data_IF_029623054390
#
_entry.id   IF_029623054390
#
_cell.length_a   1.000
_cell.length_b   1.000
_cell.length_c   1.000
_cell.angle_alpha   90.00
_cell.angle_beta   90.00
_cell.angle_gamma   90.00
#
_symmetry.space_group_name_H-M   'P 1'
#
loop_
_entity.id
_entity.type
_entity.pdbx_description
1 polymer ?
#
# COMPACT_ATOMS: atom_id res chain seq x y z
N UNK A 1 -70.99 -7.29 -2.56
CA UNK A 1 -70.87 -8.05 -4.03
C UNK A 1 -69.34 -7.56 -3.69
N UNK A 2 -68.63 -8.74 -3.42
CA UNK A 2 -67.97 -9.93 -4.95
C UNK A 2 -67.04 -9.64 -5.20
N UNK A 3 -65.72 -10.41 -4.94
CA UNK A 3 -64.56 -10.98 -5.82
C UNK A 3 -63.67 -10.09 -6.01
N UNK A 4 -61.85 -10.58 -5.36
CA UNK A 4 -60.84 -10.30 -5.64
C UNK A 4 -60.90 -10.97 -7.68
N UNK A 5 -59.58 -10.48 -8.18
CA UNK A 5 -58.37 -12.10 -8.30
C UNK A 5 -56.90 -10.69 -8.13
N UNK A 6 -56.25 -11.60 -7.79
CA UNK A 6 -54.96 -12.19 -8.34
C UNK A 6 -54.23 -12.36 -8.74
N UNK A 7 -52.81 -12.37 -8.12
CA UNK A 7 -51.52 -12.72 -8.58
C UNK A 7 -51.08 -11.97 -9.96
N UNK A 8 -49.37 -11.50 -10.75
CA UNK A 8 -48.32 -12.88 -10.00
C UNK A 8 -47.07 -11.97 -9.99
N UNK A 9 -46.61 -12.40 -9.02
CA UNK A 9 -44.83 -12.28 -9.11
C UNK A 9 -43.61 -13.00 -9.75
N UNK A 10 -43.23 -13.43 -10.96
CA UNK A 10 -42.44 -14.02 -11.69
C UNK A 10 -41.30 -14.93 -10.65
N UNK A 11 -41.36 -15.98 -10.33
CA UNK A 11 -40.69 -17.24 -10.77
C UNK A 11 -38.84 -17.20 -9.86
N UNK A 12 -38.96 -17.71 -8.81
CA UNK A 12 -37.22 -18.07 -8.78
C UNK A 12 -37.68 -19.42 -8.81
N UNK A 13 -36.68 -20.49 -9.69
CA UNK A 13 -36.60 -21.86 -9.95
C UNK A 13 -35.51 -22.18 -8.80
N UNK A 14 -35.52 -23.33 -7.88
CA UNK A 14 -34.35 -23.92 -7.18
C UNK A 14 -34.86 -25.19 -7.27
N UNK A 15 -34.20 -26.12 -8.30
CA UNK A 15 -33.79 -27.33 -8.09
C UNK A 15 -32.87 -28.40 -6.77
N UNK A 16 -33.26 -28.77 -6.13
CA UNK A 16 -32.98 -30.47 -5.59
C UNK A 16 -31.38 -30.39 -5.95
N UNK A 17 -30.89 -31.40 -4.59
CA UNK A 17 -31.45 -32.32 -4.01
C UNK A 17 -30.61 -32.54 -2.26
N UNK A 18 -31.71 -32.94 -1.80
CA UNK A 18 -31.43 -33.34 -0.67
C UNK A 18 -31.08 -35.13 -0.48
N UNK A 19 -30.00 -35.31 0.89
CA UNK A 19 -29.62 -36.92 1.07
C UNK A 19 -29.28 -36.44 2.34
N UNK A 20 -29.60 -36.67 3.55
CA UNK A 20 -29.67 -37.27 5.09
C UNK A 20 -29.15 -38.12 5.64
N UNK A 21 -28.44 -38.49 6.29
CA UNK A 21 -27.81 -39.10 7.49
C UNK A 21 -29.69 -39.92 8.59
N UNK A 22 -29.35 -40.86 8.75
CA UNK A 22 -29.68 -41.45 9.61
C UNK A 22 -29.69 -42.83 10.31
N UNK A 23 -29.21 -43.08 11.44
CA UNK A 23 -29.34 -44.93 11.83
C UNK A 23 -30.46 -45.65 12.07
N UNK A 24 -30.24 -46.57 12.09
CA UNK A 24 -30.96 -47.80 13.19
C UNK A 24 -30.26 -49.13 13.36
N UNK A 25 -30.37 -49.19 14.34
CA UNK A 25 -30.10 -51.04 15.43
C UNK A 25 -30.56 -51.96 14.77
N UNK A 26 -29.92 -53.55 14.01
CA UNK A 26 -30.61 -54.44 14.74
C UNK A 26 -29.29 -55.68 14.98
N UNK A 27 -29.63 -55.95 16.05
CA UNK A 27 -28.43 -57.50 17.01
C UNK A 27 -29.48 -58.97 16.31
N UNK A 28 -28.46 -59.57 16.13
CA UNK A 28 -28.88 -61.34 16.24
C UNK A 28 -29.81 -61.82 15.00
N UNK A 29 -29.30 -63.38 14.81
CA UNK A 29 -29.44 -64.56 14.43
C UNK A 29 -28.54 -65.36 13.76
N UNK A 30 -28.38 -66.34 14.14
CA UNK A 30 -27.26 -67.64 14.25
C UNK A 30 -27.79 -68.15 12.61
N UNK A 31 -27.00 -69.26 12.28
CA UNK A 31 -25.27 -69.72 12.29
C UNK A 31 -25.35 -70.99 10.82
N UNK A 32 -24.20 -71.58 11.17
CA UNK A 32 -23.13 -72.18 12.06
C UNK A 32 -22.08 -73.05 10.79
N UNK A 33 -21.27 -73.08 11.40
CA UNK A 33 -19.80 -73.91 11.41
C UNK A 33 -19.42 -74.63 10.04
N UNK A 34 -18.38 -74.33 10.10
CA UNK A 34 -17.01 -75.31 9.84
C UNK A 34 -15.62 -75.21 9.20
N UNK A 35 -14.97 -75.35 10.38
CA UNK A 35 -13.03 -76.27 9.82
C UNK A 35 -12.32 -75.24 9.22
N UNK A 36 -11.11 -75.39 9.88
CA UNK A 36 -9.85 -74.69 9.75
C UNK A 36 -9.13 -74.94 8.32
N UNK A 37 -8.21 -73.83 7.86
CA UNK A 37 -7.36 -74.74 6.88
C UNK A 37 -6.31 -73.60 7.76
N UNK A 38 -4.89 -74.00 7.96
CA UNK A 38 -3.60 -73.32 8.32
C UNK A 38 -2.59 -73.80 7.19
N UNK A 39 -1.76 -72.39 6.66
CA UNK A 39 -1.08 -72.09 6.11
C UNK A 39 -0.81 -71.06 4.29
N UNK A 40 -0.24 -69.68 4.61
CA UNK A 40 0.21 -69.67 3.24
C UNK A 40 1.08 -68.39 4.20
N UNK A 41 2.80 -68.43 3.71
CA UNK A 41 3.86 -67.93 4.26
C UNK A 41 3.92 -66.72 3.31
N UNK A 42 3.40 -65.61 3.09
CA UNK A 42 3.81 -64.58 1.99
C UNK A 42 5.20 -64.29 3.12
N UNK A 43 6.22 -64.18 2.03
CA UNK A 43 7.28 -63.81 2.28
C UNK A 43 7.44 -62.19 2.12
N UNK A 44 7.51 -61.36 3.50
CA UNK A 44 7.99 -60.16 3.69
C UNK A 44 9.15 -59.48 2.92
N UNK A 45 9.01 -59.04 2.17
CA UNK A 45 10.32 -58.29 1.47
C UNK A 45 10.33 -57.00 2.24
N UNK A 46 11.36 -56.95 3.45
CA UNK A 46 11.81 -55.65 3.80
C UNK A 46 12.16 -54.52 2.85
N UNK A 47 11.72 -53.99 2.26
CA UNK A 47 11.71 -52.89 1.62
C UNK A 47 12.73 -52.16 2.69
N UNK A 48 13.77 -52.00 2.51
CA UNK A 48 14.85 -50.91 3.05
C UNK A 48 14.21 -49.75 3.00
N UNK A 49 13.38 -48.99 3.76
CA UNK A 49 12.90 -47.46 4.15
C UNK A 49 14.76 -46.69 3.71
N UNK A 50 14.77 -46.39 2.88
CA UNK A 50 15.92 -45.31 2.40
C UNK A 50 15.58 -44.02 3.52
N UNK A 51 16.74 -43.81 5.02
CA UNK A 51 16.59 -43.30 5.66
C UNK A 51 16.95 -42.22 4.98
N UNK A 52 15.34 -41.08 4.51
CA UNK A 52 15.24 -39.58 4.32
C UNK A 52 16.24 -38.91 5.24
N UNK A 53 17.32 -38.92 5.37
CA UNK A 53 18.70 -37.84 6.36
C UNK A 53 17.13 -36.57 6.48
N UNK A 54 17.50 -36.15 7.49
CA UNK A 54 16.65 -35.11 8.07
C UNK A 54 17.61 -33.67 7.83
N UNK A 55 16.79 -33.04 6.96
CA UNK A 55 17.45 -31.90 6.81
C UNK A 55 17.64 -31.05 7.81
N UNK A 56 18.39 -30.61 7.92
CA UNK A 56 18.69 -29.38 9.25
C UNK A 56 17.91 -28.46 9.54
N UNK A 57 17.71 -28.17 10.30
CA UNK A 57 16.51 -26.63 10.83
C UNK A 57 16.26 -25.31 10.24
N UNK A 58 17.77 -25.54 9.43
CA UNK A 58 18.25 -23.60 9.09
C UNK A 58 17.21 -23.52 7.57
N UNK A 59 17.20 -24.96 6.73
CA UNK A 59 16.62 -24.45 5.71
C UNK A 59 15.58 -24.48 5.45
N UNK A 60 14.65 -25.04 6.39
CA UNK A 60 13.73 -24.90 6.65
C UNK A 60 12.84 -23.04 7.12
N UNK A 61 13.29 -22.63 8.09
CA UNK A 61 13.36 -21.12 8.64
C UNK A 61 13.87 -20.63 7.31
N UNK A 62 14.31 -20.48 6.68
CA UNK A 62 14.94 -19.74 5.36
C UNK A 62 14.03 -19.91 4.17
N UNK A 63 13.20 -20.95 3.70
CA UNK A 63 12.30 -21.54 2.96
C UNK A 63 10.78 -20.37 3.82
N UNK A 64 10.53 -20.47 4.76
CA UNK A 64 9.18 -20.10 5.33
C UNK A 64 9.72 -18.68 5.29
N UNK A 65 11.23 -17.65 5.52
CA UNK A 65 10.97 -16.55 4.90
C UNK A 65 11.10 -16.01 4.20
N UNK A 66 11.10 -17.00 2.87
CA UNK A 66 11.67 -16.21 1.03
C UNK A 66 9.79 -16.46 0.99
N UNK A 67 8.93 -17.65 1.63
CA UNK A 67 7.05 -17.64 1.56
C UNK A 67 6.70 -16.00 2.26
N UNK A 68 7.31 -15.68 3.39
CA UNK A 68 6.69 -15.04 4.59
C UNK A 68 6.76 -13.55 3.16
N UNK A 69 8.04 -13.72 2.52
CA UNK A 69 8.72 -12.33 1.97
C UNK A 69 8.09 -12.31 0.47
N UNK A 70 7.80 -13.50 0.07
CA UNK A 70 6.65 -13.70 -1.36
C UNK A 70 5.61 -13.48 -1.39
N UNK A 71 4.84 -13.84 -0.05
CA UNK A 71 3.67 -13.48 0.19
C UNK A 71 2.81 -11.72 0.69
N UNK A 72 4.56 -11.17 1.24
CA UNK A 72 4.38 -9.64 2.04
C UNK A 72 4.27 -9.07 0.09
N UNK A 73 4.77 -9.24 -0.42
CA UNK A 73 5.15 -8.33 -2.17
C UNK A 73 3.54 -8.94 -3.13
N UNK A 74 2.83 -10.11 -2.28
CA UNK A 74 2.02 -10.51 -3.59
C UNK A 74 0.72 -9.08 -2.55
N UNK A 75 1.06 -8.90 -1.30
CA UNK A 75 -0.68 -8.72 -0.69
C UNK A 75 0.00 -6.79 -1.06
N UNK A 76 1.45 -6.15 -1.08
CA UNK A 76 1.52 -4.91 -1.48
C UNK A 76 0.80 -4.67 -2.67
N UNK A 77 0.84 -5.30 -3.89
CA UNK A 77 0.95 -5.37 -4.85
C UNK A 77 -0.10 -5.17 -5.12
N UNK A 78 -1.51 -5.83 -4.36
CA UNK A 78 -3.19 -6.33 -4.14
C UNK A 78 -3.39 -4.97 -3.81
N UNK A 79 -2.48 -4.16 -2.66
CA UNK A 79 -2.78 -2.45 -2.21
C UNK A 79 -2.50 -1.76 -3.14
N UNK A 80 -1.47 -1.66 -3.65
CA UNK A 80 -0.92 -1.16 -5.00
C UNK A 80 -2.49 -0.61 -6.12
N UNK A 81 -2.99 -2.29 -6.71
CA UNK A 81 -3.69 -2.15 -7.25
C UNK A 81 -5.48 -1.51 -6.74
N UNK A 82 -5.58 -1.27 -5.34
CA UNK A 82 -6.77 -1.18 -4.56
C UNK A 82 -6.21 0.11 -4.52
N UNK A 83 -5.45 0.86 -4.22
CA UNK A 83 -5.01 2.32 -4.13
C UNK A 83 -5.35 2.79 -5.50
N UNK A 84 -5.33 2.59 -7.20
CA UNK A 84 -5.19 2.55 -7.88
C UNK A 84 -6.65 2.84 -8.70
N UNK A 85 -7.11 2.10 -8.01
CA UNK A 85 -8.96 1.83 -8.54
C UNK A 85 -9.74 3.02 -7.69
N UNK A 86 -8.96 3.30 -6.60
CA UNK A 86 -9.58 4.04 -5.42
C UNK A 86 -9.23 5.51 -5.89
N UNK A 87 -7.88 5.36 -6.75
CA UNK A 87 -7.71 7.03 -7.02
C UNK A 87 -8.67 7.36 -8.62
N UNK A 88 -8.74 6.17 -9.34
CA UNK A 88 -9.63 6.94 -10.60
C UNK A 88 -11.14 6.99 -9.89
N UNK A 89 -11.34 6.33 -9.10
CA UNK A 89 -12.88 6.53 -8.65
C UNK A 89 -12.82 8.23 -7.75
N UNK A 90 -11.77 8.52 -7.19
CA UNK A 90 -11.93 10.18 -6.86
C UNK A 90 -11.67 10.75 -7.83
N UNK A 91 -11.28 10.72 -8.90
CA UNK A 91 -11.00 11.41 -10.43
C UNK A 91 -12.04 11.32 -11.14
N UNK A 92 -12.93 10.77 -11.10
CA UNK A 92 -14.20 10.28 -11.34
C UNK A 92 -15.55 11.31 -10.60
N UNK A 93 -15.16 11.27 -8.82
CA UNK A 93 -15.69 12.12 -8.45
C UNK A 93 -15.27 13.58 -8.55
N UNK A 94 -14.25 13.89 -8.94
CA UNK A 94 -13.97 15.32 -9.34
C UNK A 94 -14.50 15.81 -10.32
N UNK A 95 -14.56 14.79 -11.54
CA UNK A 95 -14.96 15.59 -12.81
C UNK A 95 -16.52 15.25 -12.87
N UNK A 96 -17.47 14.75 -11.86
CA UNK A 96 -18.78 14.68 -11.93
C UNK A 96 -19.25 16.33 -11.39
N UNK A 97 -18.58 16.61 -10.12
CA UNK A 97 -18.70 17.56 -9.01
C UNK A 97 -18.12 19.40 -9.96
N UNK A 98 -17.25 18.91 -10.83
CA UNK A 98 -16.57 19.99 -11.64
C UNK A 98 -18.20 21.06 -12.47
N UNK A 99 -18.83 20.23 -13.06
CA UNK A 99 -20.11 21.35 -13.52
C UNK A 99 -20.59 21.80 -12.91
N UNK A 100 -21.33 21.59 -11.66
CA UNK A 100 -21.84 22.07 -10.34
C UNK A 100 -21.20 23.18 -10.06
N UNK A 101 -19.48 23.15 -9.23
CA UNK A 101 -18.52 23.89 -9.15
C UNK A 101 -18.62 25.28 -10.03
N UNK A 102 -18.26 24.75 -11.34
CA UNK A 102 -18.08 25.74 -12.38
C UNK A 102 -19.29 26.84 -12.26
N UNK A 103 -20.65 26.44 -12.29
CA UNK A 103 -22.03 27.24 -12.53
C UNK A 103 -21.87 27.89 -11.19
N UNK A 104 -21.78 27.26 -9.96
CA UNK A 104 -21.97 28.33 -8.86
C UNK A 104 -20.62 29.13 -8.73
N UNK A 105 -19.26 29.16 -9.25
CA UNK A 105 -18.50 30.20 -9.27
C UNK A 105 -18.89 30.94 -10.40
N UNK A 106 -19.35 30.94 -11.12
CA UNK A 106 -19.75 31.62 -12.72
C UNK A 106 -21.01 32.60 -11.79
N UNK A 107 -22.51 32.00 -11.44
CA UNK A 107 -23.04 32.65 -11.18
C UNK A 107 -22.46 34.02 -9.43
N UNK A 108 -21.77 33.16 -8.55
CA UNK A 108 -21.61 34.26 -7.51
C UNK A 108 -20.48 35.39 -8.32
N UNK A 109 -20.19 34.92 -9.53
CA UNK A 109 -18.72 36.33 -9.84
C UNK A 109 -19.76 36.64 -10.56
N UNK A 110 -21.06 36.55 -11.08
CA UNK A 110 -21.71 37.40 -11.84
C UNK A 110 -22.68 38.31 -10.86
N UNK A 111 -23.06 37.88 -10.26
CA UNK A 111 -23.79 38.56 -8.80
C UNK A 111 -22.55 39.80 -8.33
N UNK A 112 -21.75 39.37 -7.55
CA UNK A 112 -20.65 40.19 -7.35
C UNK A 112 -20.37 41.35 -8.29
N UNK A 113 -20.20 41.07 -9.46
CA UNK A 113 -20.00 41.64 -10.30
C UNK A 113 -21.02 42.54 -10.34
N UNK A 114 -22.82 42.12 -10.67
CA UNK A 114 -23.55 42.94 -10.70
C UNK A 114 -23.91 44.03 -9.24
N UNK A 115 -23.39 43.66 -8.15
CA UNK A 115 -23.59 43.99 -7.47
C UNK A 115 -21.90 45.11 -6.67
N UNK A 116 -21.31 45.07 -7.40
CA UNK A 116 -19.78 46.20 -6.94
C UNK A 116 -20.44 47.35 -7.22
N UNK A 117 -20.13 47.92 -5.74
CA UNK A 117 -20.49 49.45 -5.19
C UNK A 117 -21.57 49.60 -4.66
N UNK A 118 -22.49 48.49 -4.03
CA UNK A 118 -23.56 48.62 -3.19
C UNK A 118 -23.31 48.54 -1.59
N UNK A 119 -22.00 48.09 -1.06
CA UNK A 119 -21.41 48.14 -0.12
C UNK A 119 -21.73 46.59 1.23
N UNK A 120 -22.05 46.23 -0.07
CA UNK A 120 -22.56 44.23 0.31
C UNK A 120 -21.73 43.96 1.23
N UNK A 121 -20.21 44.09 1.15
CA UNK A 121 -19.04 43.38 1.81
C UNK A 121 -19.34 43.51 3.71
N UNK A 122 -20.12 44.63 3.84
CA UNK A 122 -20.34 44.58 5.20
C UNK A 122 -21.50 44.09 5.95
N UNK A 123 -22.79 43.28 4.99
CA UNK A 123 -23.81 43.03 5.34
C UNK A 123 -23.65 41.19 5.43
N UNK A 124 -22.80 41.05 4.34
CA UNK A 124 -22.49 39.40 4.34
C UNK A 124 -21.54 38.82 5.39
N UNK A 125 -21.62 38.14 6.59
CA UNK A 125 -20.87 37.83 7.32
C UNK A 125 -19.67 37.19 7.28
N UNK A 126 -19.88 36.18 5.89
CA UNK A 126 -18.88 35.15 5.43
C UNK A 126 -17.86 35.89 4.30
N UNK A 127 -18.14 37.27 4.26
CA UNK A 127 -17.20 38.12 3.06
C UNK A 127 -16.55 38.67 3.67
N UNK A 128 -16.94 39.26 5.06
CA UNK A 128 -16.07 40.20 5.69
C UNK A 128 -14.86 40.04 6.66
N UNK A 129 -13.99 40.88 5.77
CA UNK A 129 -12.67 40.21 6.50
C UNK A 129 -12.24 41.61 7.25
N UNK A 130 -12.18 40.75 8.53
CA UNK A 130 -12.14 41.57 10.37
C UNK A 130 -10.48 42.66 10.38
N UNK A 131 -10.12 43.77 10.50
CA UNK A 131 -9.38 44.59 10.49
C UNK A 131 -7.80 44.29 10.91
N UNK A 132 -8.38 43.34 12.03
CA UNK A 132 -7.18 42.78 13.00
C UNK A 132 -7.62 40.84 13.14
N UNK A 133 -6.84 39.99 12.74
CA UNK A 133 -6.91 38.43 12.78
C UNK A 133 -6.54 38.23 14.29
N UNK A 134 -7.58 37.81 15.28
CA UNK A 134 -7.10 37.60 16.91
C UNK A 134 -6.99 35.82 16.93
N UNK A 135 -7.85 35.37 15.89
CA UNK A 135 -8.16 33.82 15.82
C UNK A 135 -8.02 33.42 14.95
N UNK A 136 -7.23 31.89 14.81
CA UNK A 136 -7.48 31.25 12.94
C UNK A 136 -7.84 29.92 13.24
N UNK A 137 -8.63 29.34 12.96
CA UNK A 137 -9.19 28.00 12.56
C UNK A 137 -8.18 27.34 11.40
N UNK A 138 -7.86 26.46 11.72
CA UNK A 138 -6.99 25.43 10.88
C UNK A 138 -7.60 24.35 10.45
N UNK A 139 -7.77 23.67 9.41
CA UNK A 139 -8.94 22.69 9.24
C UNK A 139 -7.29 21.60 8.75
N UNK A 140 -6.87 21.17 9.41
CA UNK A 140 -6.29 19.62 8.83
C UNK A 140 -6.65 18.42 8.47
N UNK A 141 -6.68 18.30 6.77
CA UNK A 141 -6.60 16.96 6.30
C UNK A 141 -5.51 15.94 6.27
N UNK A 142 -6.15 14.40 6.87
CA UNK A 142 -4.93 13.36 7.05
C UNK A 142 -5.81 12.57 6.81
N UNK A 143 -5.02 10.96 6.19
CA UNK A 143 -5.81 9.59 6.14
C UNK A 143 -6.00 9.08 7.40
N UNK A 144 -6.95 8.44 7.49
CA UNK A 144 -7.23 7.50 8.56
C UNK A 144 -6.43 6.13 8.76
N UNK A 145 -5.81 5.75 7.60
CA UNK A 145 -4.94 4.21 7.78
C UNK A 145 -3.06 4.84 7.04
N UNK A 146 -2.34 4.05 7.62
CA UNK A 146 -0.69 4.06 7.29
C UNK A 146 -0.80 3.66 5.67
N UNK A 147 0.86 3.25 6.07
CA UNK A 147 1.30 2.70 4.62
C UNK A 147 0.65 3.89 3.45
N UNK A 148 1.12 5.08 3.35
CA UNK A 148 0.90 6.08 3.04
C UNK A 148 2.26 6.92 2.63
N UNK A 149 3.22 6.32 2.16
CA UNK A 149 5.04 7.30 2.86
C UNK A 149 4.41 8.18 3.89
N UNK A 150 5.33 9.15 2.92
CA UNK A 150 5.67 10.32 4.20
C UNK A 150 4.31 11.75 4.18
N UNK A 151 3.26 11.35 3.76
CA UNK A 151 1.69 11.83 3.13
C UNK A 151 1.47 12.75 4.62
N UNK A 152 0.98 11.82 5.14
CA UNK A 152 0.25 12.51 6.80
C UNK A 152 1.16 13.19 7.89
N UNK A 153 2.96 12.56 7.36
CA UNK A 153 4.08 13.29 8.07
C UNK A 153 4.38 14.65 7.08
N UNK A 154 4.36 14.71 6.18
CA UNK A 154 4.59 16.37 5.28
C UNK A 154 3.27 17.24 6.08
N UNK A 155 2.00 16.67 6.20
CA UNK A 155 0.80 17.28 6.23
C UNK A 155 0.94 17.65 7.72
N UNK A 156 0.94 17.09 8.71
CA UNK A 156 2.00 17.63 9.90
C UNK A 156 2.81 18.74 10.36
N UNK A 157 3.76 17.96 9.38
CA UNK A 157 5.03 19.38 9.66
C UNK A 157 4.65 20.48 9.15
N UNK A 158 3.92 20.31 8.09
CA UNK A 158 3.22 22.05 7.38
C UNK A 158 2.10 22.64 8.56
N UNK A 159 1.32 21.95 9.07
CA UNK A 159 0.41 22.07 10.05
C UNK A 159 1.34 22.94 11.42
N UNK A 160 2.20 22.31 11.54
CA UNK A 160 3.23 22.53 13.00
C UNK A 160 3.75 23.63 12.90
N UNK A 161 4.33 23.85 11.58
CA UNK A 161 5.13 24.98 10.96
C UNK A 161 4.02 25.76 10.87
N UNK A 162 2.78 26.36 10.86
CA UNK A 162 1.76 26.91 10.02
C UNK A 162 1.41 27.57 12.04
N UNK A 163 1.46 26.75 12.54
CA UNK A 163 1.09 26.97 14.01
C UNK A 163 1.92 27.57 14.55
N UNK A 164 3.20 27.12 14.80
CA UNK A 164 4.40 28.14 15.42
C UNK A 164 4.42 29.48 14.84
N UNK A 165 4.39 29.18 13.48
CA UNK A 165 4.51 30.98 13.10
C UNK A 165 3.22 31.96 13.83
N UNK A 166 2.25 31.53 13.56
CA UNK A 166 1.26 32.30 14.20
C UNK A 166 1.01 32.45 15.72
N UNK A 167 1.26 31.74 16.32
CA UNK A 167 2.08 31.66 17.56
C UNK A 167 3.11 32.67 17.69
N UNK A 168 3.94 33.51 17.15
CA UNK A 168 4.68 33.66 16.98
C UNK A 168 4.39 35.28 16.97
N UNK A 169 3.26 35.62 15.87
CA UNK A 169 2.52 36.42 15.75
C UNK A 169 1.23 36.81 16.93
N UNK A 170 1.29 36.23 18.15
CA UNK A 170 0.16 36.40 19.33
C UNK A 170 -1.41 35.59 18.77
N UNK A 171 -1.58 35.10 17.92
CA UNK A 171 -2.62 34.95 17.23
C UNK A 171 -3.07 33.12 17.54
N UNK A 172 -4.25 33.35 18.47
CA UNK A 172 -4.81 32.01 18.78
C UNK A 172 -5.37 31.01 17.70
N UNK A 173 -4.58 29.59 17.76
CA UNK A 173 -5.43 28.85 17.16
C UNK A 173 -5.99 27.93 17.37
N UNK A 174 -7.30 27.47 16.43
CA UNK A 174 -8.29 26.16 16.75
C UNK A 174 -8.32 25.61 16.30
N UNK A 175 -7.50 24.49 16.00
CA UNK A 175 -7.47 23.39 15.16
C UNK A 175 -8.40 21.96 14.85
N UNK A 176 -8.98 21.86 13.78
CA UNK A 176 -10.02 20.94 13.07
C UNK A 176 -9.27 19.91 12.45
N UNK A 177 -9.70 18.55 13.27
CA UNK A 177 -9.04 17.31 12.13
C UNK A 177 -9.97 16.66 11.31
N UNK A 178 -9.66 16.59 10.28
CA UNK A 178 -9.94 15.51 9.04
C UNK A 178 -9.26 14.01 9.23
N UNK A 179 -9.56 13.07 9.64
CA UNK A 179 -8.34 11.77 9.49
C UNK A 179 -8.11 11.63 10.94
N UNK A 180 -8.07 10.25 11.16
CA UNK A 180 -7.58 8.91 12.33
C UNK A 180 -5.94 9.61 12.77
N UNK A 181 -5.32 9.79 11.24
CA UNK A 181 -3.94 9.85 11.29
C UNK A 181 -3.33 11.04 12.36
N UNK A 182 -4.29 12.38 11.74
CA UNK A 182 -4.24 13.59 12.15
C UNK A 182 -4.30 13.74 13.79
N UNK A 183 -5.36 13.17 14.29
CA UNK A 183 -5.94 13.13 15.36
C UNK A 183 -4.95 12.23 16.71
N UNK A 184 -4.52 11.06 16.23
CA UNK A 184 -3.38 9.96 16.93
C UNK A 184 -2.11 11.24 16.61
N UNK A 185 -1.76 11.86 15.40
CA UNK A 185 -0.23 12.80 15.70
C UNK A 185 -0.62 14.14 16.47
N UNK A 186 -1.30 14.46 16.98
CA UNK A 186 -1.52 15.49 17.52
C UNK A 186 -0.93 15.85 19.41
N UNK A 187 -0.53 14.72 19.25
CA UNK A 187 -0.12 14.01 20.77
C UNK A 187 1.59 14.01 20.53
N UNK A 188 1.50 13.60 19.87
CA UNK A 188 2.84 13.42 19.55
C UNK A 188 3.77 13.91 18.17
N UNK A 189 3.45 14.82 17.42
CA UNK A 189 4.11 15.72 16.25
C UNK A 189 3.37 16.97 16.66
N UNK A 190 2.39 17.35 17.03
CA UNK A 190 2.20 18.73 17.51
C UNK A 190 1.99 19.33 18.63
N UNK A 191 2.80 18.41 19.78
CA UNK A 191 3.34 18.57 21.08
C UNK A 191 4.29 19.71 21.57
N UNK A 192 4.91 20.44 20.54
CA UNK A 192 5.70 21.77 20.68
C UNK A 192 4.88 22.72 20.25
N UNK A 193 3.05 23.12 19.74
CA UNK A 193 2.90 24.08 19.40
C UNK A 193 1.47 24.37 20.56
N UNK A 194 1.12 25.26 20.65
CA UNK A 194 -0.24 25.57 21.45
C UNK A 194 -0.99 25.87 20.68
N UNK A 195 -2.19 25.01 20.60
CA UNK A 195 -3.38 24.66 19.92
C UNK A 195 -4.43 24.71 20.44
N UNK A 196 -5.81 25.60 20.11
CA UNK A 196 -7.05 24.79 20.78
C UNK A 196 -7.77 23.49 20.44
N UNK A 197 -7.65 22.65 20.72
CA UNK A 197 -8.69 21.39 19.94
C UNK A 197 -9.88 20.74 20.94
N UNK A 198 -11.06 20.50 20.33
CA UNK A 198 -12.09 20.10 21.37
C UNK A 198 -11.97 18.65 21.45
N UNK A 199 -11.49 17.79 21.29
CA UNK A 199 -11.58 16.33 20.65
C UNK A 199 -12.05 15.46 19.85
N UNK A 200 -12.37 16.16 18.96
CA UNK A 200 -13.67 16.08 17.82
C UNK A 200 -12.49 15.76 16.75
N UNK A 201 -12.78 15.02 16.20
CA UNK A 201 -12.20 14.43 14.65
C UNK A 201 -13.39 14.08 13.68
N UNK A 202 -13.06 14.57 12.59
CA UNK A 202 -13.95 14.12 11.49
C UNK A 202 -13.27 12.66 10.99
N UNK A 203 -13.55 11.37 10.67
CA UNK A 203 -13.05 10.58 9.83
C UNK A 203 -13.18 10.80 8.32
N UNK A 204 -12.16 10.98 8.06
CA UNK A 204 -12.07 10.64 6.27
C UNK A 204 -12.60 9.30 5.84
N UNK A 205 -14.11 9.60 4.97
CA UNK A 205 -14.66 9.01 4.63
C UNK A 205 -13.51 8.13 3.03
N UNK A 206 -13.93 6.55 3.07
CA UNK A 206 -13.76 6.15 2.01
C UNK A 206 -13.89 6.33 0.69
N UNK A 207 -15.43 6.77 0.58
CA UNK A 207 -15.86 7.25 -0.52
C UNK A 207 -16.43 9.00 -0.29
N UNK A 208 -15.99 9.68 -1.15
CA UNK A 208 -16.04 11.27 -0.37
C UNK A 208 -17.92 11.35 -1.20
N UNK A 209 -18.73 11.80 0.14
CA UNK A 209 -19.97 12.39 -0.15
C UNK A 209 -20.04 13.70 -0.22
N UNK A 210 -20.98 14.43 -0.71
CA UNK A 210 -21.45 15.97 -0.69
C UNK A 210 -21.99 15.99 0.96
N UNK A 211 -22.74 14.63 1.60
CA UNK A 211 -23.00 15.21 3.08
C UNK A 211 -21.75 15.00 4.19
N UNK A 212 -20.80 14.22 3.30
CA UNK A 212 -19.39 14.55 4.48
C UNK A 212 -19.03 15.96 4.05
N UNK A 213 -19.22 16.59 3.35
CA UNK A 213 -18.64 17.80 2.76
C UNK A 213 -19.32 19.10 4.01
N UNK A 214 -20.25 18.94 3.80
CA UNK A 214 -21.70 19.92 4.68
C UNK A 214 -21.16 19.58 5.87
N UNK A 215 -21.14 18.27 6.40
CA UNK A 215 -21.14 18.01 7.69
C UNK A 215 -19.58 18.82 8.20
N UNK A 216 -18.44 19.16 7.57
CA UNK A 216 -17.42 19.96 7.94
C UNK A 216 -17.23 21.04 7.65
N UNK A 217 -18.49 21.18 6.49
CA UNK A 217 -18.62 23.09 6.41
C UNK A 217 -19.35 24.10 6.91
N UNK A 218 -20.50 22.98 7.89
CA UNK A 218 -21.58 23.47 8.73
C UNK A 218 -20.35 23.93 9.95
N UNK A 219 -19.69 22.84 10.61
CA UNK A 219 -19.43 23.08 11.49
C UNK A 219 -18.04 23.92 11.66
N UNK A 220 -17.53 24.50 10.14
CA UNK A 220 -16.35 25.28 10.25
C UNK A 220 -17.26 26.57 10.19
N UNK A 221 -18.79 26.75 9.40
CA UNK A 221 -18.69 27.59 9.16
C UNK A 221 -19.34 28.19 10.27
N UNK A 222 -20.49 27.72 11.43
CA UNK A 222 -20.70 27.82 12.68
C UNK A 222 -20.03 28.61 13.31
N UNK A 223 -18.15 27.91 13.59
CA UNK A 223 -17.10 28.47 14.39
C UNK A 223 -17.04 29.65 13.88
N UNK A 224 -17.16 30.17 12.57
CA UNK A 224 -16.89 31.57 11.94
C UNK A 224 -17.72 32.47 12.39
N UNK A 225 -19.53 32.02 12.13
CA UNK A 225 -20.03 32.66 12.47
C UNK A 225 -20.30 33.54 13.92
N UNK A 226 -20.04 32.29 14.78
CA UNK A 226 -20.23 32.76 16.09
C UNK A 226 -18.88 33.74 16.32
N UNK A 227 -17.69 33.87 15.80
CA UNK A 227 -16.61 34.96 15.75
C UNK A 227 -16.33 34.50 16.56
N UNK A 228 -16.07 33.23 17.10
CA UNK A 228 -14.82 32.20 18.06
C UNK A 228 -13.44 32.27 16.61
N UNK A 229 -13.72 32.07 15.71
CA UNK A 229 -12.58 32.30 14.19
C UNK A 229 -12.62 32.98 13.22
N UNK A 230 -12.01 34.09 13.76
CA UNK A 230 -11.89 35.20 12.62
C UNK A 230 -11.30 34.93 11.15
N UNK A 231 -10.60 33.59 10.81
CA UNK A 231 -9.81 33.25 9.61
C UNK A 231 -9.93 31.76 9.96
N UNK A 232 -10.25 31.38 8.47
CA UNK A 232 -10.32 29.80 8.46
C UNK A 232 -8.75 28.91 7.20
N UNK A 233 -8.15 28.25 7.46
CA UNK A 233 -7.13 27.92 6.89
C UNK A 233 -7.04 26.41 6.40
N UNK A 234 -7.28 25.77 5.17
CA UNK A 234 -7.41 24.20 4.96
C UNK A 234 -5.38 24.35 4.86
N UNK A 235 -5.21 22.92 5.56
CA UNK A 235 -3.69 22.08 5.26
C UNK A 235 -4.36 20.52 4.83
N UNK A 236 -4.14 20.56 3.29
CA UNK A 236 -4.26 19.48 3.06
C UNK A 236 -2.91 19.32 1.61
N UNK A 237 -2.80 18.02 1.49
CA UNK A 237 -2.10 17.83 0.31
C UNK A 237 -2.99 18.22 -1.24
N UNK A 238 -2.63 19.00 -2.00
CA UNK A 238 -2.70 19.17 -3.11
C UNK A 238 -2.18 17.91 -4.14
N UNK A 239 -2.98 17.11 -4.81
CA UNK A 239 -2.32 16.30 -5.71
C UNK A 239 -2.22 16.74 -6.96
N UNK A 240 -0.98 16.23 -7.80
CA UNK A 240 -0.22 17.05 -9.08
C UNK A 240 0.48 15.78 -9.64
N UNK A 241 0.80 14.81 -9.24
CA UNK A 241 1.37 13.69 -9.92
C UNK A 241 1.32 12.66 -9.12
N UNK A 242 1.55 11.56 -9.76
CA UNK A 242 1.47 10.22 -8.78
C UNK A 242 2.89 10.37 -7.96
N UNK A 243 3.95 10.65 -8.04
CA UNK A 243 5.41 10.86 -7.39
C UNK A 243 5.04 12.17 -6.69
N UNK A 244 4.57 13.31 -6.75
CA UNK A 244 4.82 14.56 -6.35
C UNK A 244 3.73 15.19 -5.41
N UNK A 245 2.97 15.00 -4.08
CA UNK A 245 2.29 15.62 -3.77
C UNK A 245 2.71 16.82 -2.51
N UNK A 246 2.17 17.87 -2.67
CA UNK A 246 2.59 18.75 -2.02
C UNK A 246 1.57 19.41 -0.73
N UNK A 247 1.64 19.11 0.56
CA UNK A 247 1.39 19.76 1.55
C UNK A 247 0.63 21.61 1.18
N UNK A 248 -0.29 21.80 0.93
CA UNK A 248 -0.29 23.51 1.00
C UNK A 248 -1.72 24.18 1.76
N UNK A 249 -1.39 25.15 2.02
CA UNK A 249 -2.60 26.12 3.09
C UNK A 249 -3.15 26.89 2.06
N UNK A 250 -4.42 26.99 1.87
CA UNK A 250 -5.54 27.53 1.33
C UNK A 250 -6.51 28.13 2.37
N UNK A 251 -6.89 29.47 2.59
CA UNK A 251 -7.37 30.13 3.01
C UNK A 251 -8.80 29.66 2.09
N UNK A 252 -9.78 29.89 2.92
CA UNK A 252 -11.09 29.51 2.87
C UNK A 252 -12.17 30.16 3.25
N UNK A 253 -11.92 30.68 4.36
CA UNK A 253 -12.72 31.81 4.89
C UNK A 253 -11.81 33.09 5.88
N UNK A 254 -12.18 34.08 5.40
CA UNK A 254 -12.97 34.71 4.94
C UNK A 254 -13.32 34.79 3.12
N UNK A 255 -14.28 34.91 2.14
CA UNK A 255 -14.15 34.50 1.07
C UNK A 255 -14.10 35.74 0.91
N UNK A 256 -12.76 36.05 0.03
CA UNK A 256 -12.74 37.05 -0.79
C UNK A 256 -13.20 37.64 -1.64
N UNK A 257 -14.07 38.94 -2.27
CA UNK A 257 -14.79 39.07 -3.16
C UNK A 257 -14.52 38.90 -4.71
N UNK A 258 -13.34 39.36 -4.65
CA UNK A 258 -12.24 39.32 -5.84
C UNK A 258 -11.21 37.83 -6.27
N UNK A 259 -11.25 37.30 -5.34
CA UNK A 259 -10.43 35.98 -4.99
C UNK A 259 -11.09 34.46 -4.81
N UNK A 260 -12.23 34.50 -5.81
CA UNK A 260 -12.65 33.28 -5.85
C UNK A 260 -12.28 32.11 -6.46
N UNK A 261 -10.94 32.55 -7.03
CA UNK A 261 -10.37 31.94 -7.91
C UNK A 261 -8.74 31.14 -6.93
N UNK A 262 -8.63 29.97 -6.90
CA UNK A 262 -7.31 29.41 -6.76
C UNK A 262 -7.16 29.43 -8.20
N UNK A 263 -5.72 30.26 -8.23
CA UNK A 263 -5.05 30.01 -9.58
C UNK A 263 -4.72 29.15 -10.31
N UNK A 264 -4.75 27.73 -9.15
CA UNK A 264 -4.41 26.66 -9.99
C UNK A 264 -5.66 25.39 -9.83
N UNK A 265 -6.65 25.50 -10.19
CA UNK A 265 -7.23 24.88 -10.40
C UNK A 265 -7.16 23.76 -11.37
N UNK A 266 -6.43 22.70 -11.25
CA UNK A 266 -5.72 21.61 -11.75
C UNK A 266 -6.52 20.69 -12.15
N UNK A 267 -7.06 20.11 -13.10
CA UNK A 267 -7.35 19.00 -13.01
C UNK A 267 -6.44 17.67 -13.51
N UNK A 268 -6.90 16.51 -12.74
CA UNK A 268 -5.95 15.22 -13.22
C UNK A 268 -6.79 14.50 -13.33
N UNK A 269 -6.02 13.85 -14.94
CA UNK A 269 -6.76 12.29 -15.45
C UNK A 269 -5.68 11.33 -15.05
N UNK A 270 -6.02 10.46 -14.53
CA UNK A 270 -4.76 9.00 -15.35
C UNK A 270 -5.31 8.57 -16.48
N UNK A 271 -3.96 8.55 -16.73
CA UNK A 271 -3.52 7.57 -18.09
C UNK A 271 -3.07 6.53 -18.10
N UNK A 272 -3.24 5.64 -18.98
CA UNK A 272 -1.95 4.54 -19.33
C UNK A 272 -1.16 4.60 -20.86
N UNK A 273 -0.22 5.52 -19.98
CA UNK A 273 0.82 5.14 -21.49
C UNK A 273 2.06 3.90 -20.94
N UNK A 274 2.31 3.28 -22.28
CA UNK A 274 3.40 2.20 -22.03
C UNK A 274 3.43 1.27 -20.75
N UNK A 275 1.85 1.10 -20.57
CA UNK A 275 2.00 0.52 -19.51
C UNK A 275 1.99 0.78 -17.38
N UNK A 276 2.65 1.84 -18.06
CA UNK A 276 2.94 2.60 -16.55
C UNK A 276 1.92 3.97 -15.95
N UNK A 277 1.02 4.19 -15.32
CA UNK A 277 0.18 4.78 -14.85
C UNK A 277 0.85 6.32 -14.58
N UNK A 278 0.42 7.14 -15.76
CA UNK A 278 0.80 8.47 -15.70
C UNK A 278 -0.28 9.50 -15.45
N UNK A 279 -0.18 10.85 -14.56
CA UNK A 279 -1.23 11.63 -14.69
C UNK A 279 -0.80 12.72 -15.60
N UNK A 280 -1.91 12.69 -16.22
CA UNK A 280 -1.88 14.40 -17.40
C UNK A 280 -2.34 14.99 -16.75
N UNK A 281 -2.02 16.33 -16.69
CA UNK A 281 -2.75 17.83 -16.17
C UNK A 281 -3.40 18.32 -17.45
N UNK A 282 -5.06 18.51 -17.36
CA UNK A 282 -5.69 19.39 -17.92
C UNK A 282 -5.85 20.96 -17.70
N UNK A 283 -5.14 21.43 -17.96
CA UNK A 283 -5.63 22.76 -17.45
C UNK A 283 -7.00 23.06 -17.63
N UNK A 284 -7.56 22.93 -16.58
CA UNK A 284 -9.43 23.14 -16.65
C UNK A 284 -9.33 24.77 -17.07
N UNK A 285 -10.88 24.52 -18.13
CA UNK A 285 -11.03 25.75 -18.50
C UNK A 285 -11.56 26.78 -17.46
N UNK A 286 -11.10 27.79 -16.53
CA UNK A 286 -11.43 28.78 -15.44
C UNK A 286 -13.13 29.05 -15.99
N UNK A 287 -13.74 28.87 -15.12
CA UNK A 287 -15.46 29.41 -15.05
C UNK A 287 -15.10 31.13 -15.61
N UNK A 288 -15.25 31.14 -16.40
CA UNK A 288 -15.87 32.45 -16.88
C UNK A 288 -17.02 33.18 -16.15
N UNK A 289 -17.15 34.60 -15.74
CA UNK A 289 -18.12 35.22 -14.73
C UNK A 289 -19.49 34.73 -15.81
N UNK A 290 -20.70 34.11 -15.34
CA UNK A 290 -21.85 34.35 -16.65
C UNK A 290 -22.47 35.99 -16.57
N UNK A 291 -22.52 36.62 -17.59
CA UNK A 291 -22.83 37.82 -17.53
C UNK A 291 -24.43 37.99 -17.31
N UNK A 292 -24.63 38.15 -16.32
CA UNK A 292 -26.08 38.41 -15.90
C UNK A 292 -26.58 39.55 -16.84
N UNK A 293 -27.54 38.90 -17.76
CA UNK A 293 -27.99 39.63 -18.48
C UNK A 293 -29.16 41.14 -17.90
N UNK A 294 -29.24 42.19 -17.87
CA UNK A 294 -29.64 43.66 -16.88
C UNK A 294 -31.17 43.22 -17.11
N UNK A 295 -31.41 42.55 -17.75
CA UNK A 295 -33.36 42.64 -17.83
C UNK A 295 -33.44 40.74 -16.95
N UNK A 296 -32.55 40.09 -15.97
CA UNK A 296 -32.51 39.15 -15.71
C UNK A 296 -33.17 39.45 -13.60
N UNK A 297 -34.57 39.49 -13.83
CA UNK A 297 -35.89 39.49 -12.76
C UNK A 297 -34.84 38.38 -11.73
N UNK A 298 -34.96 38.96 -10.31
CA UNK A 298 -34.46 38.23 -8.90
C UNK A 298 -35.82 37.85 -8.34
N UNK A 299 -35.90 36.81 -7.74
CA UNK A 299 -37.11 36.57 -7.31
C UNK A 299 -37.02 37.50 -5.40
N UNK A 300 -35.63 37.62 -5.21
CA UNK A 300 -35.44 37.73 -4.03
C UNK A 300 -33.95 39.20 -3.92
N UNK A 301 -33.79 39.83 -2.96
CA UNK A 301 -32.76 40.59 -3.22
C UNK A 301 -31.41 39.86 -3.35
N UNK A 302 -30.58 40.76 -3.87
CA UNK A 302 -29.42 40.14 -4.48
C UNK A 302 -28.49 39.49 -3.34
N UNK A 303 -28.48 40.11 -2.11
CA UNK A 303 -27.98 39.60 -1.04
C UNK A 303 -28.35 38.62 -0.20
N UNK A 304 -29.64 38.16 -0.65
CA UNK A 304 -30.27 37.23 0.54
C UNK A 304 -29.97 35.61 -0.51
N UNK A 305 -30.06 36.10 -1.85
CA UNK A 305 -29.75 35.38 -2.76
C UNK A 305 -27.99 34.46 -2.32
N UNK A 306 -27.24 35.66 -2.20
CA UNK A 306 -25.71 35.65 -2.09
C UNK A 306 -25.23 34.79 -0.84
N UNK A 307 -26.04 35.27 0.29
CA UNK A 307 -26.52 34.67 1.52
C UNK A 307 -26.48 32.99 1.48
N UNK A 308 -27.47 32.61 0.82
CA UNK A 308 -27.76 30.80 0.64
C UNK A 308 -26.68 30.32 -0.22
N UNK A 309 -26.51 30.97 -1.47
CA UNK A 309 -25.38 30.67 -2.39
C UNK A 309 -23.85 30.30 -1.32
N UNK A 310 -23.54 31.34 -0.71
CA UNK A 310 -21.95 31.20 -0.08
C UNK A 310 -21.96 29.30 0.92
N UNK A 311 -22.65 29.31 1.88
CA UNK A 311 -22.94 27.88 2.35
C UNK A 311 -22.37 26.85 0.80
N UNK A 312 -23.08 26.62 0.12
CA UNK A 312 -22.77 26.02 -1.24
C UNK A 312 -21.70 26.01 -1.73
N UNK A 313 -21.22 26.90 -1.82
CA UNK A 313 -19.54 27.48 -2.19
C UNK A 313 -18.88 26.69 -1.19
N UNK A 314 -18.98 27.15 0.15
CA UNK A 314 -18.00 26.73 0.98
C UNK A 314 -17.93 25.73 1.11
N UNK A 315 -19.54 24.27 0.75
CA UNK A 315 -19.42 22.93 1.22
C UNK A 315 -18.85 22.09 -0.37
N UNK A 316 -19.10 23.07 -1.83
CA UNK A 316 -17.87 22.73 -2.51
C UNK A 316 -16.78 23.17 -2.37
N UNK A 317 -16.21 24.00 -2.28
CA UNK A 317 -14.74 23.90 -2.06
C UNK A 317 -14.01 23.17 -1.08
N UNK A 318 -14.54 22.82 0.15
CA UNK A 318 -14.24 21.51 0.81
C UNK A 318 -14.16 20.02 0.54
N UNK A 319 -15.64 20.32 -0.49
CA UNK A 319 -15.73 18.95 -1.22
C UNK A 319 -14.43 18.45 -2.13
N UNK A 320 -13.96 19.69 -3.22
CA UNK A 320 -13.02 19.63 -3.98
C UNK A 320 -11.62 19.44 -3.20
N UNK A 321 -11.26 19.96 -2.23
CA UNK A 321 -10.34 19.81 -0.93
C UNK A 321 -10.33 18.26 -0.48
N UNK A 322 -11.34 17.56 -0.38
CA UNK A 322 -11.51 16.87 -0.15
C UNK A 322 -11.24 15.75 -0.71
N UNK A 323 -11.47 15.24 -1.92
CA UNK A 323 -11.24 14.51 -3.52
C UNK A 323 -9.33 14.67 -3.87
N UNK A 324 -8.88 16.12 -3.60
CA UNK A 324 -7.50 16.38 -3.62
C UNK A 324 -6.89 15.26 -2.83
N UNK A 325 -7.37 15.86 -1.47
CA UNK A 325 -6.52 14.65 -0.22
C UNK A 325 -6.43 13.56 -0.05
N UNK A 326 -7.65 13.18 -0.83
CA UNK A 326 -8.10 11.41 -1.17
C UNK A 326 -7.54 11.03 -2.39
N UNK A 327 -6.61 11.75 -3.18
CA UNK A 327 -6.23 11.31 -4.40
C UNK A 327 -4.74 11.42 -4.43
N UNK A 328 -3.95 12.25 -3.14
CA UNK A 328 -2.94 12.50 -3.12
C UNK A 328 -2.55 11.32 -1.81
N UNK A 329 -3.25 11.05 -0.56
CA UNK A 329 -3.35 10.27 -0.09
C UNK A 329 -3.09 8.50 -0.89
N UNK A 330 -3.93 8.38 -1.76
CA UNK A 330 -4.07 6.95 -2.35
C UNK A 330 -2.75 6.81 -3.49
N UNK A 331 -2.80 7.91 -4.34
CA UNK A 331 -1.20 8.26 -5.00
C UNK A 331 0.00 8.06 -4.12
N UNK A 332 0.14 8.17 -3.04
CA UNK A 332 1.76 8.74 -1.84
C UNK A 332 1.33 7.06 -1.58
N UNK A 333 0.35 6.02 -1.32
CA UNK A 333 0.24 4.66 -1.03
C UNK A 333 0.33 3.64 -1.91
N UNK A 334 -0.11 3.79 -3.36
CA UNK A 334 0.82 3.37 -4.55
C UNK A 334 2.28 3.48 -4.93
N UNK A 335 2.48 4.78 -4.42
CA UNK A 335 4.46 4.72 -4.83
C UNK A 335 4.84 4.06 -3.36
N UNK A 336 4.07 4.12 -1.74
CA UNK A 336 4.80 3.15 -0.95
C UNK A 336 4.83 1.78 -1.55
N UNK A 337 3.59 1.34 -1.83
CA UNK A 337 3.54 -0.04 -2.02
C UNK A 337 3.92 -0.73 -2.99
N UNK A 338 4.37 -0.01 -4.67
CA UNK A 338 5.32 -0.22 -5.41
C UNK A 338 6.23 -0.19 -4.99
N UNK A 339 6.96 0.83 -4.64
CA UNK A 339 8.67 0.55 -3.67
C UNK A 339 8.95 -0.63 -2.52
N UNK A 340 7.36 -1.31 -1.77
CA UNK A 340 7.59 -2.11 -0.82
C UNK A 340 7.52 -3.52 -1.96
N UNK A 341 6.88 -3.53 -2.74
CA UNK A 341 6.53 -4.88 -3.93
C UNK A 341 8.39 -4.86 -4.90
N UNK A 342 8.77 -3.67 -4.77
CA UNK A 342 10.57 -3.72 -5.41
C UNK A 342 10.98 -4.53 -4.70
N UNK A 343 11.10 -3.60 -3.62
CA UNK A 343 12.19 -4.30 -2.77
C UNK A 343 11.76 -5.94 -1.97
N UNK A 344 10.77 -6.06 -2.10
CA UNK A 344 10.09 -7.61 -1.78
C UNK A 344 10.52 -8.50 -2.62
N UNK A 345 10.51 -8.16 -4.09
CA UNK A 345 11.17 -8.75 -5.14
C UNK A 345 13.18 -8.60 -4.82
N UNK A 346 13.54 -7.87 -4.71
CA UNK A 346 15.05 -7.71 -4.36
C UNK A 346 15.51 -8.77 -3.26
N UNK A 347 14.49 -8.84 -2.02
CA UNK A 347 14.99 -9.27 -0.89
C UNK A 347 14.64 -11.24 -1.01
N UNK A 348 13.52 -11.18 -1.97
CA UNK A 348 13.20 -12.38 -2.38
C UNK A 348 15.04 -12.99 -3.13
N UNK A 349 15.07 -12.73 -4.23
CA UNK A 349 16.54 -12.83 -5.15
C UNK A 349 17.71 -13.01 -4.27
N UNK A 350 17.81 -12.59 -2.94
CA UNK A 350 18.90 -12.59 -1.93
C UNK A 350 18.73 -13.47 -1.32
N UNK A 351 17.40 -13.69 -1.11
CA UNK A 351 17.07 -14.64 0.35
C UNK A 351 17.37 -15.94 -0.78
N UNK A 352 17.11 -16.18 -1.63
CA UNK A 352 16.72 -17.03 -2.72
C UNK A 352 18.77 -17.59 -2.92
N UNK A 353 19.01 -17.17 -3.29
CA UNK A 353 21.00 -16.71 -3.25
C UNK A 353 21.84 -17.41 -2.26
N UNK A 354 21.22 -16.82 -0.92
CA UNK A 354 21.27 -17.26 0.60
C UNK A 354 21.32 -18.92 1.08
N UNK A 355 19.96 -18.99 0.26
CA UNK A 355 19.54 -20.49 0.66
C UNK A 355 20.12 -21.13 -0.25
N UNK A 356 20.31 -21.47 -1.75
CA UNK A 356 21.01 -22.15 -2.63
C UNK A 356 22.66 -22.44 -2.01
N UNK A 357 22.89 -21.24 -1.58
CA UNK A 357 24.70 -21.44 -1.48
C UNK A 357 24.41 -22.47 0.15
N UNK A 358 23.61 -21.75 1.05
CA UNK A 358 23.19 -22.93 2.47
C UNK A 358 23.07 -24.25 2.27
N UNK A 359 22.07 -24.23 0.89
CA UNK A 359 21.75 -25.93 0.83
C UNK A 359 22.74 -26.54 0.09
N UNK A 360 23.75 -26.15 -0.99
CA UNK A 360 25.29 -26.64 -1.32
C UNK A 360 26.04 -27.15 -0.02
N UNK A 361 26.62 -25.74 1.06
CA UNK A 361 27.10 -26.28 1.81
C UNK A 361 26.46 -27.47 2.55
N UNK A 362 25.49 -27.37 3.06
CA UNK A 362 25.01 -28.58 3.68
C UNK A 362 25.00 -29.96 3.20
N UNK A 363 24.77 -30.05 1.63
CA UNK A 363 24.95 -31.07 0.94
C UNK A 363 26.28 -31.64 1.09
N UNK A 364 27.48 -30.80 0.50
CA UNK A 364 28.17 -30.62 0.59
C UNK A 364 29.52 -31.18 2.23
N UNK A 365 28.71 -30.72 3.31
CA UNK A 365 28.98 -31.30 4.51
C UNK A 365 28.54 -32.73 4.88
N UNK A 366 27.58 -32.88 4.28
CA UNK A 366 26.92 -34.51 4.24
C UNK A 366 27.46 -35.56 3.88
N UNK A 367 27.63 -35.17 2.49
CA UNK A 367 28.39 -35.97 1.68
C UNK A 367 30.22 -36.02 2.20
N UNK A 368 31.35 -35.06 3.08
CA UNK A 368 32.12 -35.14 3.78
C UNK A 368 31.86 -36.28 4.52
N UNK A 369 31.12 -35.76 5.44
CA UNK A 369 30.83 -36.88 6.26
C UNK A 369 30.26 -38.41 6.35
N UNK A 370 29.79 -38.31 5.28
CA UNK A 370 29.35 -39.81 4.77
C UNK A 370 30.71 -40.65 4.40
N UNK A 371 31.41 -39.38 3.64
CA UNK A 371 32.79 -40.33 3.13
C UNK A 371 33.87 -40.48 4.31
N UNK A 372 34.13 -39.89 5.02
CA UNK A 372 34.86 -39.64 6.23
C UNK A 372 34.29 -41.23 6.91
N UNK A 373 33.36 -41.25 7.21
CA UNK A 373 32.06 -42.37 8.10
C UNK A 373 32.74 -43.96 7.46
N UNK A 374 32.73 -43.95 6.11
CA UNK A 374 32.98 -45.06 5.43
C UNK A 374 34.58 -45.67 5.00
N UNK A 375 35.37 -44.44 5.18
CA UNK A 375 37.05 -44.60 5.48
C UNK A 375 36.95 -45.13 6.69
N UNK A 376 37.20 -44.74 8.11
CA UNK A 376 37.35 -45.20 8.90
C UNK A 376 36.47 -46.74 9.32
N UNK A 377 35.48 -46.98 8.55
CA UNK A 377 34.92 -48.58 8.47
C UNK A 377 35.86 -49.12 7.95
N UNK A 378 36.56 -49.00 6.87
CA UNK A 378 37.34 -49.54 6.02
C UNK A 378 39.10 -49.78 6.62
N UNK A 379 39.30 -48.81 7.44
CA UNK A 379 40.73 -49.06 8.45
C UNK A 379 40.30 -50.12 9.31
N UNK A 380 38.79 -50.56 9.73
CA UNK A 380 38.25 -51.66 11.10
C UNK A 380 38.35 -52.85 10.20
N UNK A 381 38.03 -52.94 9.45
CA UNK A 381 38.16 -54.24 8.14
C UNK A 381 39.18 -54.37 7.71
N UNK A 382 40.61 -53.93 7.57
CA UNK A 382 41.98 -54.21 7.56
C UNK A 382 42.26 -54.31 9.30
N UNK A 383 42.59 -55.44 9.26
CA UNK A 383 43.08 -56.37 10.82
C UNK A 383 44.01 -56.41 10.56
N UNK A 384 44.59 -55.81 12.33
CA UNK A 384 45.42 -55.66 12.98
C UNK A 384 46.78 -54.75 11.97
N UNK A 385 46.82 -53.75 11.70
CA UNK A 385 47.74 -52.71 11.02
C UNK A 385 47.03 -51.90 10.89
N UNK A 386 47.23 -50.55 11.43
CA UNK A 386 47.03 -49.57 11.29
C UNK A 386 47.31 -49.09 10.13
N UNK A 387 46.88 -47.85 9.30
CA UNK A 387 47.47 -47.28 8.11
C UNK A 387 49.09 -47.03 8.76
N UNK A 388 50.30 -47.42 8.33
CA UNK A 388 51.32 -46.25 8.61
C UNK A 388 50.73 -45.05 7.95
N UNK A 389 50.57 -44.63 9.17
CA UNK A 389 50.93 -43.33 8.59
C UNK A 389 52.36 -42.84 7.76
N UNK A 390 52.15 -43.05 6.43
CA UNK A 390 52.89 -43.12 5.73
C UNK A 390 54.18 -41.77 6.30
N UNK A 391 55.13 -42.21 6.87
CA UNK A 391 56.06 -40.66 7.55
C UNK A 391 55.38 -39.62 6.72
N UNK A 392 54.38 -38.86 7.90
CA UNK A 392 54.83 -37.62 7.15
C UNK A 392 55.88 -37.10 6.53
N UNK A 393 56.24 -36.77 5.57
CA UNK A 393 57.91 -36.49 5.02
C UNK A 393 58.25 -35.57 6.21
N UNK A 394 59.24 -35.65 7.05
CA UNK A 394 59.88 -34.68 8.05
C UNK A 394 60.55 -33.90 7.11
N UNK A 395 60.31 -32.38 7.88
CA UNK A 395 60.56 -31.28 7.27
C UNK A 395 61.91 -31.37 6.90
N UNK A 396 63.14 -32.38 7.35
CA UNK A 396 64.29 -32.80 6.85
C UNK A 396 64.74 -33.21 5.62
N UNK A 397 63.42 -34.24 5.15
CA UNK A 397 63.50 -35.16 3.90
C UNK A 397 63.03 -34.29 2.69
N UNK A 398 62.18 -33.53 2.73
CA UNK A 398 61.45 -32.15 1.78
C UNK A 398 62.96 -31.25 1.46
N UNK A 399 63.99 -30.88 1.61
CA UNK A 399 65.12 -29.90 2.04
C UNK A 399 65.99 -31.07 0.50
N UNK A 400 66.01 -32.31 0.74
CA UNK A 400 67.13 -32.78 0.30
C UNK A 400 66.30 -33.76 -0.65
N UNK A 401 65.06 -33.73 -1.10
CA UNK A 401 64.14 -33.49 -2.63
C UNK A 401 64.00 -32.61 -3.44
N UNK A 402 63.93 -31.75 -2.86
CA UNK A 402 64.11 -30.42 -3.63
C UNK A 402 64.83 -29.61 -3.81
N UNK A 403 65.96 -29.96 -2.83
CA UNK A 403 67.45 -29.66 -3.73
C UNK A 403 68.08 -30.39 -4.61
N UNK A 404 67.68 -31.71 -5.03
CA UNK A 404 67.82 -32.76 -6.21
C UNK A 404 67.24 -32.09 -7.42
N UNK A 405 65.91 -31.91 -7.14
CA UNK A 405 64.70 -31.64 -8.44
C UNK A 405 64.98 -30.07 -8.74
N UNK A 406 65.73 -29.23 -7.89
CA UNK A 406 66.61 -27.82 -8.76
C UNK A 406 67.72 -28.00 -9.25
N UNK A 407 68.69 -28.90 -8.84
CA UNK A 407 69.96 -29.53 -9.78
C UNK A 407 69.64 -30.49 -10.65
N UNK A 408 68.63 -31.16 -11.14
CA UNK A 408 67.81 -31.58 -12.31
C UNK A 408 67.13 -31.04 -13.11
N UNK A 409 67.30 -29.90 -12.78
CA UNK A 409 65.45 -28.98 -13.42
C UNK A 409 64.56 -29.70 -13.80
N UNK A 410 64.00 -30.64 -13.39
CA UNK A 410 62.64 -31.36 -13.59
C UNK A 410 61.31 -30.60 -12.78
N UNK A 411 61.57 -29.29 -12.98
CA UNK A 411 60.13 -28.91 -11.97
C UNK A 411 59.14 -28.53 -13.29
N UNK A 412 57.99 -29.15 -13.85
CA UNK A 412 57.37 -28.67 -14.95
C UNK A 412 56.69 -27.20 -14.61
N UNK A 413 56.70 -26.22 -15.18
CA UNK A 413 56.49 -25.16 -15.15
C UNK A 413 54.95 -25.31 -15.80
N UNK A 414 53.60 -24.59 -14.87
CA UNK A 414 52.67 -24.66 -14.98
C UNK A 414 51.87 -24.22 -16.23
N UNK A 415 51.49 -24.86 -17.29
CA UNK A 415 51.19 -24.55 -18.64
C UNK A 415 49.65 -23.45 -18.39
N UNK A 416 50.29 -22.42 -19.09
CA UNK A 416 49.57 -20.85 -18.79
C UNK A 416 49.12 -20.87 -19.60
N UNK A 417 48.61 -21.80 -20.87
CA UNK A 417 47.58 -21.55 -21.88
C UNK A 417 46.32 -22.96 -21.66
N UNK A 418 45.16 -22.25 -21.74
CA UNK A 418 44.25 -23.24 -21.93
C UNK A 418 43.90 -24.61 -22.73
N UNK A 419 44.84 -24.21 -23.45
CA UNK A 419 44.51 -25.61 -24.64
C UNK A 419 45.34 -27.05 -24.54
N UNK A 420 46.18 -26.89 -23.41
CA UNK A 420 46.79 -27.61 -22.68
C UNK A 420 46.35 -28.99 -21.83
N UNK A 421 45.46 -28.30 -21.34
CA UNK A 421 44.84 -29.21 -20.30
C UNK A 421 44.10 -30.32 -21.07
N UNK A 422 43.99 -31.84 -20.52
CA UNK A 422 43.70 -32.63 -21.19
C UNK A 422 42.51 -32.49 -20.73
N UNK A 423 42.02 -32.97 -22.52
CA UNK A 423 40.28 -32.95 -22.53
C UNK A 423 39.17 -34.21 -21.99
N UNK A 424 38.29 -33.99 -21.00
CA UNK A 424 37.46 -34.59 -19.95
C UNK A 424 36.50 -35.35 -21.53
N UNK A 425 36.16 -36.44 -21.49
CA UNK A 425 35.42 -37.36 -21.82
C UNK A 425 34.07 -36.91 -21.49
N UNK A 426 33.11 -36.84 -22.78
CA UNK A 426 31.88 -36.31 -22.41
C UNK A 426 31.07 -37.19 -21.97
N UNK A 427 30.02 -36.97 -20.75
CA UNK A 427 28.92 -38.12 -20.37
C UNK A 427 28.07 -38.82 -21.56
N UNK A 428 28.16 -39.77 -21.80
CA UNK A 428 27.45 -40.94 -22.42
C UNK A 428 26.00 -40.43 -21.77
N UNK A 429 24.84 -39.84 -22.38
CA UNK A 429 23.32 -40.48 -21.79
C UNK A 429 23.14 -41.24 -22.93
N UNK A 430 22.99 -42.69 -21.92
CA UNK A 430 21.85 -43.91 -22.69
C UNK A 430 20.37 -43.06 -22.61
N UNK A 431 19.83 -42.73 -23.58
CA UNK A 431 18.48 -43.03 -23.47
C UNK A 431 18.04 -44.45 -23.86
N UNK A 432 16.81 -44.56 -23.62
CA UNK A 432 16.04 -45.93 -23.70
C UNK A 432 14.82 -45.89 -22.46
N UNK A 433 13.29 -45.68 -22.86
CA UNK A 433 12.35 -46.24 -21.83
C UNK A 433 11.48 -45.55 -22.09
N UNK A 434 10.98 -45.55 -23.09
CA UNK A 434 9.75 -45.36 -23.77
C UNK A 434 8.53 -46.23 -23.00
N UNK A 435 7.41 -45.62 -22.89
CA UNK A 435 6.27 -45.97 -22.16
C UNK A 435 5.60 -46.17 -23.08
N UNK A 436 4.74 -47.58 -23.24
CA UNK A 436 3.49 -47.39 -23.90
C UNK A 436 2.17 -47.38 -22.61
#
# INVERSE_FOLDING_TARGET
MTNAPQQRRPTLAAALFAGGVLALCARYMHGPNTEGFVGSSASTGSRRQMSRVPRGPVDKVMKDRIESVKKTGKLTDAMRLVAAAKVRRAQDGVQKARPFSNELTSMIKGLVKKLKGSGLEAELPMLRVPDKVKSIGILMVTANRGLCGAYNTFIMKKTAARIAALNKEGIKVKLFIVGRKGESGTRTRLNKVEFDYDGKFFSMPDTITAKSANEIGDAIRNLFLSGEVDKVELVYAKFFTLLSNKPTIRTVLPLSPMGIEDPDDETFTMTSEDGKLKVEKEKAPKAKAKDIEPDVIFDQPPETILNSMLPLYLNSQILSVLYDAQASELSARMTAMKAATDNAADLVTKLTSIFNKKRQAAITQEICEISAGALCLEEKKGGAGGPDLGMFDNEENIESDFLKELEDGSVPDMPTNPDEMPEVPPLVMDSYGSIE
#
